data_IF_730717297673
#
_entry.id   IF_730717297673
#
_cell.length_a   1.000
_cell.length_b   1.000
_cell.length_c   1.000
_cell.angle_alpha   90.00
_cell.angle_beta   90.00
_cell.angle_gamma   90.00
#
_symmetry.space_group_name_H-M   'P 1'
#
loop_
_entity.id
_entity.type
_entity.pdbx_description
1 polymer ?
#
# COMPACT_ATOMS: atom_id res chain seq x y z
N UNK A 1 -55.22 27.83 -13.31
CA UNK A 1 -53.87 28.45 -14.46
C UNK A 1 -53.10 27.31 -13.29
N UNK A 2 -52.03 26.14 -13.84
CA UNK A 2 -51.64 24.97 -13.55
C UNK A 2 -50.05 25.77 -12.68
N UNK A 3 -49.74 25.73 -11.57
CA UNK A 3 -48.17 25.57 -11.48
C UNK A 3 -47.75 24.79 -10.16
N UNK A 4 -48.08 23.35 -10.23
CA UNK A 4 -46.96 22.02 -10.02
C UNK A 4 -45.90 22.51 -8.85
N UNK A 5 -46.37 21.40 -7.62
CA UNK A 5 -45.83 21.16 -6.15
C UNK A 5 -43.85 20.94 -6.73
N UNK A 6 -43.24 21.45 -5.61
CA UNK A 6 -41.96 20.82 -5.11
C UNK A 6 -41.90 20.61 -4.05
N UNK A 7 -41.56 19.37 -3.24
CA UNK A 7 -41.60 19.24 -2.08
C UNK A 7 -40.07 18.65 -1.94
N UNK A 8 -39.21 19.56 -1.04
CA UNK A 8 -37.87 18.67 -1.32
C UNK A 8 -37.38 17.80 -0.05
N UNK A 9 -37.90 16.70 0.21
CA UNK A 9 -37.75 16.20 1.45
C UNK A 9 -35.84 15.89 1.42
N UNK A 10 -35.36 16.55 2.48
CA UNK A 10 -34.27 16.41 3.04
C UNK A 10 -34.15 14.78 3.80
N UNK A 11 -33.72 14.24 2.86
CA UNK A 11 -33.62 12.82 3.61
C UNK A 11 -32.08 12.73 4.38
N UNK A 12 -32.31 12.37 5.77
CA UNK A 12 -31.75 12.39 6.88
C UNK A 12 -30.51 11.79 6.30
N UNK A 13 -29.42 12.84 6.88
CA UNK A 13 -27.69 12.49 7.10
C UNK A 13 -28.08 11.76 8.55
N UNK A 14 -27.93 10.26 8.63
CA UNK A 14 -27.65 9.44 9.92
C UNK A 14 -25.92 9.72 10.02
N UNK A 15 -25.62 10.86 10.75
CA UNK A 15 -24.51 10.97 11.54
C UNK A 15 -23.94 9.33 12.13
N UNK A 16 -23.34 8.42 11.88
CA UNK A 16 -22.81 7.78 12.64
C UNK A 16 -21.87 8.16 13.55
N UNK A 17 -22.01 8.36 14.58
CA UNK A 17 -21.01 8.64 15.34
C UNK A 17 -20.03 7.45 15.50
N UNK A 18 -19.06 7.06 15.17
CA UNK A 18 -17.98 6.02 15.37
C UNK A 18 -17.79 6.51 17.00
N UNK A 19 -18.36 5.85 17.96
CA UNK A 19 -17.80 5.44 19.35
C UNK A 19 -16.10 5.45 19.27
N UNK A 20 -15.01 5.90 20.13
CA UNK A 20 -13.51 5.06 20.17
C UNK A 20 -13.61 3.42 20.25
N UNK A 21 -14.28 2.59 19.35
CA UNK A 21 -13.69 1.50 19.78
C UNK A 21 -12.42 1.25 19.90
N UNK A 22 -12.14 0.51 21.15
CA UNK A 22 -11.35 -0.37 21.50
C UNK A 22 -10.41 -1.01 19.94
N UNK A 23 -9.16 -0.19 20.02
CA UNK A 23 -8.05 -0.94 18.78
C UNK A 23 -7.78 -2.54 18.93
N UNK A 24 -8.73 -3.88 18.70
CA UNK A 24 -8.82 -4.67 18.76
C UNK A 24 -7.56 -5.26 18.00
N UNK A 25 -6.56 -6.49 17.99
CA UNK A 25 -5.95 -6.90 17.41
C UNK A 25 -6.80 -7.65 15.86
N UNK A 26 -6.63 -7.63 14.69
CA UNK A 26 -6.91 -7.94 13.37
C UNK A 26 -6.13 -8.88 13.51
N UNK A 27 -6.45 -9.99 13.92
CA UNK A 27 -6.35 -11.83 13.05
C UNK A 27 -6.47 -11.83 11.57
N UNK A 28 -5.40 -11.58 10.73
CA UNK A 28 -5.79 -12.30 9.60
C UNK A 28 -6.26 -13.30 9.05
N UNK A 29 -8.00 -13.14 8.54
CA UNK A 29 -8.50 -13.78 7.51
C UNK A 29 -9.77 -13.08 6.67
N UNK A 30 -9.95 -11.98 6.43
CA UNK A 30 -10.76 -11.18 5.72
C UNK A 30 -10.80 -11.70 4.65
N UNK A 31 -11.41 -12.85 4.53
CA UNK A 31 -12.01 -13.64 3.16
C UNK A 31 -12.53 -12.80 2.35
N UNK A 32 -11.99 -11.67 1.32
CA UNK A 32 -12.66 -11.25 0.15
C UNK A 32 -12.48 -9.26 -0.14
N UNK A 33 -11.77 -8.52 1.15
CA UNK A 33 -11.51 -7.39 0.79
C UNK A 33 -10.44 -7.03 1.24
N UNK A 34 -9.95 -5.36 0.70
CA UNK A 34 -8.69 -4.90 1.15
C UNK A 34 -8.73 -4.27 2.11
N UNK A 35 -7.77 -4.31 3.40
CA UNK A 35 -7.89 -3.78 4.70
C UNK A 35 -6.94 -2.56 4.47
N UNK A 36 -6.99 -1.36 4.92
CA UNK A 36 -6.37 -0.23 5.33
C UNK A 36 -6.03 -0.04 6.21
N UNK A 37 -5.16 0.71 7.00
CA UNK A 37 -4.76 1.59 8.41
C UNK A 37 -3.71 2.30 8.05
N UNK A 38 -4.15 3.60 8.71
CA UNK A 38 -3.15 5.01 8.74
C UNK A 38 -2.34 4.71 9.99
N UNK A 39 -1.13 4.37 10.30
CA UNK A 39 -0.64 3.94 11.56
C UNK A 39 1.00 4.38 11.39
N UNK A 40 1.65 4.39 12.53
CA UNK A 40 3.19 4.32 12.59
C UNK A 40 3.49 2.77 12.39
N UNK A 41 4.21 2.34 11.48
CA UNK A 41 4.73 0.63 10.82
C UNK A 41 5.79 0.71 11.03
N UNK A 42 6.71 -0.37 11.51
CA UNK A 42 8.08 -0.38 12.23
C UNK A 42 9.06 0.15 10.74
N UNK A 43 9.83 0.52 11.39
CA UNK A 43 11.11 0.90 10.07
C UNK A 43 10.48 1.81 8.92
N UNK A 44 9.21 2.51 9.34
CA UNK A 44 8.53 3.34 8.19
C UNK A 44 7.94 4.85 8.62
N UNK A 45 7.42 5.32 8.11
CA UNK A 45 7.07 7.36 8.64
C UNK A 45 6.27 7.34 9.39
N UNK A 46 6.13 8.23 10.30
CA UNK A 46 4.57 8.57 11.08
C UNK A 46 3.46 8.29 10.00
N UNK A 47 3.16 8.67 8.81
CA UNK A 47 2.22 8.47 7.86
C UNK A 47 2.33 7.61 7.19
N UNK A 48 2.31 6.65 7.25
CA UNK A 48 2.64 5.24 6.16
C UNK A 48 1.30 4.33 6.62
N UNK A 49 1.08 3.78 5.49
CA UNK A 49 -0.37 3.18 5.14
C UNK A 49 -0.11 1.27 5.51
N UNK A 50 -0.81 0.96 6.15
CA UNK A 50 -0.45 -0.95 5.71
C UNK A 50 -1.94 -1.17 5.15
N UNK A 51 -1.94 -1.63 3.87
CA UNK A 51 -2.61 -2.67 3.13
C UNK A 51 -2.52 -3.92 3.50
N UNK A 52 -3.72 -4.51 3.52
CA UNK A 52 -3.88 -5.73 3.67
C UNK A 52 -4.94 -6.45 2.44
N UNK A 53 -4.11 -7.34 1.72
CA UNK A 53 -4.64 -7.92 0.41
C UNK A 53 -5.36 -9.04 0.57
N UNK A 54 -6.26 -9.86 -0.39
CA UNK A 54 -6.60 -11.08 0.04
C UNK A 54 -5.57 -12.02 -0.02
N UNK A 55 -6.04 -13.09 0.60
CA UNK A 55 -4.70 -14.39 0.81
C UNK A 55 -3.94 -13.79 1.80
N UNK A 56 -3.67 -13.23 2.97
CA UNK A 56 -3.05 -12.40 3.95
C UNK A 56 -1.76 -12.01 3.50
N UNK A 57 -1.64 -11.51 2.09
CA UNK A 57 -0.48 -10.72 1.69
C UNK A 57 -0.90 -9.64 2.17
N UNK A 58 0.35 -8.67 2.77
CA UNK A 58 0.28 -7.41 3.42
C UNK A 58 1.43 -6.49 3.05
N UNK A 59 1.48 -5.27 3.17
CA UNK A 59 2.35 -4.31 2.51
C UNK A 59 2.30 -3.02 3.35
N UNK A 60 3.26 -2.32 3.50
CA UNK A 60 3.75 -1.15 4.07
C UNK A 60 3.93 -0.24 2.67
N UNK A 61 3.23 1.20 2.55
CA UNK A 61 3.15 2.27 2.05
C UNK A 61 3.53 3.02 2.52
N UNK A 62 5.22 3.36 2.22
CA UNK A 62 5.34 5.08 2.44
C UNK A 62 5.11 6.28 1.99
N UNK A 63 4.06 7.20 1.77
CA UNK A 63 3.98 8.91 1.01
C UNK A 63 4.75 9.54 0.93
N UNK A 64 5.80 9.68 1.87
CA UNK A 64 7.02 10.21 2.31
C UNK A 64 8.56 9.60 1.19
N UNK A 65 8.54 8.61 1.62
CA UNK A 65 9.32 7.83 1.08
C UNK A 65 8.99 7.31 -0.41
N UNK A 66 7.57 7.21 -1.04
CA UNK A 66 7.08 6.83 -1.91
C UNK A 66 7.29 5.92 -2.68
N UNK A 67 6.46 4.86 -2.13
CA UNK A 67 6.88 3.34 -2.09
C UNK A 67 6.81 2.41 -0.98
N UNK A 68 7.05 0.86 -1.83
CA UNK A 68 6.27 -0.03 -0.76
C UNK A 68 7.83 -0.30 -0.23
N UNK A 69 7.35 -0.20 1.46
CA UNK A 69 8.76 -0.75 2.53
C UNK A 69 8.98 -1.96 2.39
N UNK A 70 7.89 -2.41 2.33
CA UNK A 70 8.18 -4.10 2.73
C UNK A 70 6.56 -5.08 2.80
N UNK A 71 6.48 -6.02 2.40
CA UNK A 71 5.53 -6.57 2.20
C UNK A 71 5.55 -8.16 3.63
N UNK A 72 4.32 -8.73 3.95
CA UNK A 72 4.54 -9.50 5.26
C UNK A 72 3.34 -10.34 5.11
N UNK A 73 3.50 -11.72 5.04
CA UNK A 73 2.07 -12.74 5.00
C UNK A 73 1.75 -13.01 6.57
N UNK A 74 0.58 -13.34 6.53
CA UNK A 74 -0.33 -13.96 7.50
C UNK A 74 -1.12 -12.96 8.13
N UNK A 75 -1.22 -12.53 9.70
CA UNK A 75 -2.05 -11.94 9.99
C UNK A 75 -1.56 -10.35 9.51
N UNK A 76 -2.96 -9.29 9.84
CA UNK A 76 -2.72 -7.78 8.95
C UNK A 76 -1.99 -7.12 10.48
N UNK A 77 -2.56 -6.36 10.86
CA UNK A 77 -1.50 -6.30 12.38
C UNK A 77 -2.44 -6.14 13.44
N UNK A 78 -1.74 -6.25 14.58
CA UNK A 78 -2.05 -5.43 16.09
C UNK A 78 -1.38 -3.82 16.67
N UNK A 79 -3.35 -3.29 16.50
CA UNK A 79 -2.87 -1.66 17.23
C UNK A 79 -3.55 -1.55 18.30
N UNK A 80 -2.86 -2.69 19.62
CA UNK A 80 -3.42 -2.52 21.01
C UNK A 80 -2.17 -1.59 21.86
N UNK A 81 -1.42 -1.68 21.00
CA UNK A 81 0.06 -1.30 21.78
C UNK A 81 0.24 0.12 21.34
N UNK A 82 -0.30 0.46 19.79
CA UNK A 82 0.16 2.11 18.99
C UNK A 82 -0.46 3.35 19.74
N UNK A 83 -2.01 3.46 20.46
CA UNK A 83 -2.31 4.24 21.74
C UNK A 83 -2.87 4.18 22.96
N UNK A 84 -1.42 3.82 23.67
CA UNK A 84 -1.94 2.95 24.90
C UNK A 84 -3.02 4.07 26.40
N UNK A 85 -3.19 5.36 25.69
CA UNK A 85 -3.73 6.54 27.18
C UNK A 85 -3.43 7.75 26.50
N UNK A 86 -3.41 8.82 27.20
CA UNK A 86 -3.57 10.07 27.00
C UNK A 86 -2.22 10.43 27.12
N UNK A 87 -1.25 10.60 25.88
CA UNK A 87 -0.34 11.54 26.21
C UNK A 87 1.08 11.10 26.35
N UNK A 88 1.44 9.75 26.08
CA UNK A 88 2.61 9.44 25.89
C UNK A 88 3.07 8.05 24.59
N UNK A 89 3.94 7.99 23.82
CA UNK A 89 4.80 7.30 22.99
C UNK A 89 3.83 6.77 22.07
N UNK A 90 3.88 6.64 21.05
CA UNK A 90 3.60 6.52 19.84
C UNK A 90 4.77 4.97 19.66
N UNK A 91 4.65 3.95 19.87
CA UNK A 91 4.61 2.34 19.45
C UNK A 91 4.47 2.02 17.72
N UNK A 92 5.04 1.52 17.42
CA UNK A 92 4.51 1.06 15.86
C UNK A 92 3.80 -0.02 15.80
N UNK A 93 2.66 -0.29 15.24
CA UNK A 93 1.77 -1.31 15.08
C UNK A 93 2.65 -2.54 15.04
N UNK A 94 2.08 -3.72 15.35
CA UNK A 94 3.28 -5.07 15.60
C UNK A 94 2.36 -5.70 14.34
N UNK A 95 3.46 -6.24 13.31
CA UNK A 95 2.97 -7.25 12.77
C UNK A 95 2.46 -8.14 12.93
N UNK A 96 1.71 -8.72 12.54
CA UNK A 96 0.94 -10.21 12.92
C UNK A 96 1.73 -11.24 11.96
N UNK A 97 2.88 -11.44 11.09
CA UNK A 97 3.43 -12.19 10.18
C UNK A 97 4.66 -11.59 10.07
N UNK A 98 6.06 -12.88 9.45
CA UNK A 98 6.82 -12.36 8.46
C UNK A 98 6.71 -11.27 7.99
N UNK A 99 8.03 -10.98 7.84
CA UNK A 99 8.15 -10.01 6.27
C UNK A 99 9.20 -10.86 5.56
N UNK A 100 8.72 -10.63 4.38
CA UNK A 100 8.88 -11.42 3.41
C UNK A 100 9.77 -10.75 1.60
N UNK A 101 9.23 -9.46 1.92
CA UNK A 101 10.27 -8.49 0.90
C UNK A 101 10.27 -7.12 1.29
N UNK A 102 11.54 -6.37 0.96
CA UNK A 102 11.80 -5.36 1.83
C UNK A 102 12.46 -4.29 0.81
N UNK A 103 12.20 -3.19 0.61
CA UNK A 103 12.91 -2.42 -0.52
C UNK A 103 13.35 -1.39 0.43
N UNK A 104 14.47 -0.11 -0.15
CA UNK A 104 14.75 0.79 0.80
C UNK A 104 15.70 1.77 -0.28
N UNK A 105 15.88 3.05 0.22
CA UNK A 105 16.02 4.36 -0.72
C UNK A 105 15.15 5.07 -0.98
N UNK A 106 15.08 6.27 -1.12
CA UNK A 106 14.01 6.76 -1.69
C UNK A 106 13.58 7.02 -2.65
N UNK A 107 11.90 7.28 -2.86
CA UNK A 107 11.30 7.72 -4.27
C UNK A 107 12.01 6.49 -5.54
N UNK A 108 11.20 5.20 -5.52
CA UNK A 108 11.92 4.02 -6.28
C UNK A 108 11.81 4.11 -7.36
N UNK A 109 10.75 4.71 -7.82
CA UNK A 109 10.39 4.86 -9.58
C UNK A 109 10.78 6.37 -9.98
N UNK A 110 11.39 6.17 -11.16
CA UNK A 110 12.16 6.92 -11.73
C UNK A 110 11.68 7.26 -13.35
N UNK A 111 11.77 8.60 -13.59
CA UNK A 111 11.35 8.93 -14.90
C UNK A 111 12.91 9.60 -15.42
N UNK A 112 13.09 9.03 -16.79
CA UNK A 112 14.44 9.30 -17.71
C UNK A 112 15.58 9.22 -17.02
N UNK A 113 15.91 9.67 -16.05
CA UNK A 113 17.22 9.03 -15.32
C UNK A 113 17.23 8.25 -14.26
N UNK A 114 18.07 7.33 -14.20
CA UNK A 114 17.72 6.56 -12.91
C UNK A 114 18.35 7.17 -11.72
N UNK A 115 19.13 8.13 -11.73
CA UNK A 115 20.30 8.62 -10.79
C UNK A 115 19.48 10.02 -10.30
N UNK A 116 18.20 10.57 -11.12
CA UNK A 116 17.76 11.50 -10.69
C UNK A 116 16.43 11.32 -9.43
N UNK A 117 16.48 11.92 -8.14
CA UNK A 117 15.38 11.73 -7.29
C UNK A 117 14.19 12.38 -7.33
N UNK A 118 12.83 12.06 -7.65
CA UNK A 118 12.09 13.31 -8.09
C UNK A 118 11.20 13.60 -6.74
N UNK A 119 10.87 14.71 -6.60
CA UNK A 119 9.88 15.56 -5.79
C UNK A 119 8.69 14.09 -5.92
N UNK A 120 8.34 14.08 -4.62
CA UNK A 120 6.97 12.69 -4.83
C UNK A 120 5.64 13.68 -4.15
N UNK A 121 4.25 14.22 -4.49
CA UNK A 121 3.03 14.51 -3.85
C UNK A 121 2.48 13.22 -3.85
N UNK A 122 1.95 12.64 -2.15
CA UNK A 122 0.71 11.71 -2.65
C UNK A 122 -0.23 12.42 -2.32
N UNK A 123 -1.59 11.96 -3.53
CA UNK A 123 -2.82 12.46 -3.86
C UNK A 123 -3.64 11.84 -3.28
N UNK A 124 -3.80 10.37 -2.85
CA UNK A 124 -4.67 9.57 -2.59
C UNK A 124 -4.81 8.20 -3.10
N UNK A 125 -5.90 7.24 -2.52
CA UNK A 125 -5.64 5.80 -2.84
C UNK A 125 -7.16 5.47 -2.98
N UNK A 126 -7.63 4.39 -3.75
CA UNK A 126 -8.75 3.83 -3.85
C UNK A 126 -8.46 2.46 -3.94
N UNK A 127 -9.71 1.77 -2.79
CA UNK A 127 -9.42 0.36 -2.67
C UNK A 127 -10.30 -0.27 -3.61
N UNK A 128 -9.66 -1.31 -4.23
CA UNK A 128 -10.62 -2.26 -4.96
C UNK A 128 -10.71 -3.64 -4.12
N UNK A 129 -11.33 -4.51 -4.90
CA UNK A 129 -11.80 -6.29 -3.93
C UNK A 129 -10.71 -6.71 -3.83
N UNK A 130 -8.96 -6.73 -4.18
CA UNK A 130 -8.69 -7.23 -4.42
C UNK A 130 -6.90 -6.58 -4.67
N UNK A 131 -6.85 -5.21 -4.83
CA UNK A 131 -6.31 -4.53 -5.27
C UNK A 131 -5.99 -2.82 -4.80
N UNK A 132 -5.22 -2.00 -4.51
CA UNK A 132 -5.25 -1.04 -4.15
C UNK A 132 -4.85 0.12 -4.71
N UNK A 133 -5.59 0.86 -5.59
CA UNK A 133 -4.51 2.17 -6.28
C UNK A 133 -4.75 3.19 -6.00
N UNK A 134 -3.10 3.39 -5.98
CA UNK A 134 -2.52 4.78 -4.99
C UNK A 134 -1.92 5.93 -6.37
N UNK A 135 -2.46 7.34 -6.15
CA UNK A 135 -2.53 8.04 -6.64
C UNK A 135 -1.27 9.09 -6.25
N UNK A 136 0.03 9.43 -6.97
CA UNK A 136 0.62 10.52 -6.51
C UNK A 136 1.23 11.20 -7.81
N UNK A 137 2.12 12.33 -7.60
CA UNK A 137 2.82 12.89 -8.45
C UNK A 137 4.52 12.64 -8.56
N UNK A 138 5.25 12.55 -10.04
CA UNK A 138 6.86 12.44 -8.95
C UNK A 138 7.27 13.94 -10.13
N UNK A 139 8.05 14.48 -9.93
CA UNK A 139 7.76 15.99 -10.00
C UNK A 139 6.60 16.53 -11.26
N UNK A 140 5.66 16.56 -10.73
CA UNK A 140 4.20 16.94 -11.42
C UNK A 140 3.66 15.87 -11.99
N UNK A 141 4.53 14.81 -12.67
CA UNK A 141 3.88 14.05 -13.37
C UNK A 141 2.95 13.55 -12.56
N UNK A 142 1.92 12.90 -13.28
CA UNK A 142 0.44 11.91 -12.33
C UNK A 142 1.12 11.06 -12.86
N UNK A 143 0.91 9.75 -11.71
CA UNK A 143 1.28 8.19 -11.65
C UNK A 143 0.49 7.85 -10.80
N UNK A 144 -0.82 6.70 -11.71
CA UNK A 144 -1.62 5.93 -10.75
C UNK A 144 -0.88 4.12 -10.50
N UNK A 145 -0.56 3.81 -9.52
CA UNK A 145 -0.44 2.51 -9.43
C UNK A 145 -1.38 1.54 -8.65
N UNK A 146 -1.06 1.02 -9.76
CA UNK A 146 -2.73 -0.17 -8.68
C UNK A 146 -1.44 -1.54 -8.01
N UNK A 147 -1.45 -2.11 -6.99
CA UNK A 147 -0.63 -2.81 -6.17
C UNK A 147 -1.92 -3.92 -5.46
N UNK A 148 -1.16 -5.30 -6.04
CA UNK A 148 -2.10 -6.71 -5.97
C UNK A 148 -1.29 -7.77 -5.73
N UNK A 149 -1.62 -8.83 -5.01
CA UNK A 149 -0.65 -10.12 -4.72
C UNK A 149 -1.00 -10.50 -5.94
N UNK A 150 0.27 -11.53 -6.32
CA UNK A 150 0.07 -12.20 -7.23
C UNK A 150 -1.03 -13.56 -6.96
N UNK A 151 -1.58 -14.15 -8.15
CA UNK A 151 -2.40 -15.10 -8.17
C UNK A 151 -2.04 -16.47 -7.27
N UNK A 152 -1.00 -16.27 -7.16
CA UNK A 152 -0.41 -17.76 -6.32
C UNK A 152 0.59 -17.50 -5.11
N UNK A 153 0.16 -15.97 -4.59
CA UNK A 153 0.72 -15.48 -3.11
C UNK A 153 2.03 -15.35 -3.18
N UNK A 154 3.16 -15.40 -4.23
CA UNK A 154 4.41 -15.27 -4.25
C UNK A 154 4.75 -14.27 -4.30
N UNK A 155 4.12 -13.26 -4.03
CA UNK A 155 4.65 -11.64 -4.32
C UNK A 155 3.54 -10.36 -4.91
N UNK A 156 3.88 -9.28 -5.09
CA UNK A 156 3.44 -8.22 -5.26
C UNK A 156 2.98 -7.84 -6.78
N UNK A 157 2.35 -7.83 -7.19
CA UNK A 157 2.28 -6.88 -9.10
C UNK A 157 1.90 -5.69 -8.36
N UNK A 158 3.15 -4.46 -9.12
CA UNK A 158 2.37 -3.41 -9.46
C UNK A 158 2.39 -3.08 -11.21
N UNK A 159 1.43 -2.15 -11.33
CA UNK A 159 1.04 -1.38 -12.80
C UNK A 159 1.23 -0.32 -11.96
N UNK A 160 1.70 0.45 -13.14
CA UNK A 160 2.11 1.74 -13.47
C UNK A 160 1.52 2.30 -14.26
N UNK A 161 0.00 3.00 -14.34
CA UNK A 161 -0.47 3.72 -15.35
C UNK A 161 0.28 5.60 -15.62
N UNK A 162 0.28 6.00 -16.82
CA UNK A 162 0.68 7.41 -16.27
C UNK A 162 -0.57 7.90 -17.23
N UNK A 163 -0.50 9.33 -17.45
CA UNK A 163 -1.05 9.92 -18.40
C UNK A 163 -0.21 10.06 -19.67
N UNK A 164 -0.43 11.14 -20.73
CA UNK A 164 -0.05 11.00 -22.34
C UNK A 164 1.51 11.73 -21.72
N UNK A 165 1.64 12.41 -20.95
CA UNK A 165 2.72 13.42 -20.35
C UNK A 165 3.90 12.30 -20.11
N UNK A 166 3.51 10.87 -19.55
CA UNK A 166 4.11 10.16 -18.87
C UNK A 166 4.79 8.92 -19.53
N UNK A 167 3.90 9.17 -20.77
CA UNK A 167 4.42 7.77 -22.35
C UNK A 167 5.59 8.06 -22.96
N UNK A 168 6.34 9.41 -23.02
CA UNK A 168 7.44 9.79 -23.45
C UNK A 168 8.64 9.42 -22.85
N UNK A 169 8.60 8.68 -21.83
CA UNK A 169 10.25 8.82 -21.29
C UNK A 169 10.58 6.97 -20.85
N UNK A 170 11.42 6.58 -20.76
CA UNK A 170 12.00 5.57 -20.47
C UNK A 170 11.98 5.52 -18.59
N UNK A 171 11.41 4.55 -17.77
CA UNK A 171 11.20 4.47 -16.56
C UNK A 171 11.88 3.51 -15.81
N UNK A 172 12.51 3.91 -14.75
CA UNK A 172 13.56 2.98 -13.67
C UNK A 172 12.59 2.40 -12.03
N UNK A 173 13.07 1.41 -11.83
CA UNK A 173 12.94 1.71 -10.80
C UNK A 173 14.08 1.59 -10.17
N UNK A 174 14.42 1.93 -8.61
CA UNK A 174 15.56 1.99 -7.94
C UNK A 174 15.07 1.48 -6.46
N UNK A 175 16.33 0.13 -6.11
CA UNK A 175 16.21 0.21 -4.51
C UNK A 175 17.21 -0.04 -3.99
N UNK A 176 17.69 0.75 -3.21
CA UNK A 176 18.95 0.59 -2.60
C UNK A 176 19.70 -0.70 -2.78
N UNK A 177 21.37 -0.58 -3.17
CA UNK A 177 22.15 -2.19 -3.27
C UNK A 177 21.56 -2.65 -4.63
N UNK A 178 20.92 -2.33 -5.12
CA UNK A 178 20.01 -3.03 -6.72
C UNK A 178 20.88 -2.08 -8.02
N UNK A 179 21.13 -2.72 -8.88
CA UNK A 179 20.76 -2.05 -9.96
C UNK A 179 19.66 -1.50 -10.39
N UNK A 180 19.51 -0.62 -10.97
CA UNK A 180 18.05 0.23 -11.65
C UNK A 180 17.43 -0.91 -13.02
N UNK A 181 16.19 -1.24 -12.23
CA UNK A 181 15.56 -1.94 -13.25
C UNK A 181 14.94 -0.90 -14.31
N UNK A 182 15.00 -1.13 -15.63
CA UNK A 182 14.20 -0.61 -16.58
C UNK A 182 12.70 -1.12 -16.53
N UNK A 183 11.81 -0.50 -16.32
CA UNK A 183 10.28 -0.76 -16.41
C UNK A 183 10.00 -0.94 -17.72
N UNK A 184 9.06 -2.23 -18.48
CA UNK A 184 8.96 -2.65 -19.98
C UNK A 184 7.18 -2.11 -19.64
N UNK A 185 6.69 -1.78 -20.94
CA UNK A 185 4.97 -1.59 -21.11
C UNK A 185 4.89 -3.27 -21.30
N UNK A 186 3.33 -3.83 -20.67
CA UNK A 186 2.58 -4.70 -21.27
C UNK A 186 1.92 -4.12 -22.27
N UNK A 187 1.26 -5.13 -23.09
CA UNK A 187 0.63 -4.81 -24.18
C UNK A 187 -0.42 -3.71 -24.64
N UNK A 188 -0.89 -3.36 -22.68
CA UNK A 188 -1.75 -2.28 -22.30
C UNK A 188 -1.02 -1.03 -22.46
N UNK A 189 -0.04 -0.66 -22.44
CA UNK A 189 0.51 0.19 -22.61
C UNK A 189 0.84 0.58 -20.60
N UNK A 190 0.46 -0.11 -19.73
CA UNK A 190 0.96 0.24 -18.45
C UNK A 190 2.31 -0.81 -18.13
N UNK A 191 3.54 -0.10 -17.56
CA UNK A 191 4.51 -0.81 -16.93
C UNK A 191 4.09 -1.65 -15.41
N UNK A 192 4.91 -2.97 -15.70
CA UNK A 192 4.41 -3.73 -14.31
C UNK A 192 5.84 -4.04 -13.91
N UNK A 193 5.48 -4.24 -12.38
CA UNK A 193 6.88 -4.41 -11.59
C UNK A 193 6.28 -5.71 -10.94
N UNK A 194 7.27 -6.96 -10.69
CA UNK A 194 7.08 -7.91 -10.07
C UNK A 194 7.84 -8.33 -9.00
N UNK A 195 7.37 -8.20 -7.61
CA UNK A 195 8.07 -8.05 -6.09
C UNK A 195 8.22 -9.71 -5.93
N UNK A 196 8.90 -10.17 -5.82
CA UNK A 196 8.92 -11.98 -5.62
C UNK A 196 8.98 -12.04 -3.97
N UNK A 197 8.55 -12.49 -3.00
CA UNK A 197 9.22 -12.86 -2.05
C UNK A 197 9.87 -13.88 -1.74
N UNK A 198 10.95 -13.34 -0.73
CA UNK A 198 12.08 -14.54 -0.42
C UNK A 198 11.30 -15.77 0.43
N UNK A 199 11.21 -16.93 -0.42
CA UNK A 199 10.98 -18.47 0.15
C UNK A 199 11.45 -18.19 1.78
N UNK A 200 10.40 -17.98 2.80
CA UNK A 200 10.22 -18.61 4.00
C UNK A 200 11.36 -19.92 3.98
N UNK A 201 12.18 -20.15 4.44
CA UNK A 201 12.75 -21.47 5.07
C UNK A 201 11.56 -22.26 5.57
N UNK A 202 11.06 -23.43 5.07
CA UNK A 202 10.55 -24.34 6.11
C UNK A 202 11.28 -24.07 7.56
N UNK A 203 10.53 -24.20 8.38
CA UNK A 203 11.06 -24.52 9.91
C UNK A 203 11.49 -25.54 10.43
N UNK A 204 12.90 -25.81 9.90
CA UNK A 204 13.13 -27.39 10.47
C UNK A 204 12.88 -28.02 11.95
N UNK A 205 11.67 -28.37 11.57
CA UNK A 205 11.37 -28.99 13.19
C UNK A 205 12.06 -30.74 13.51
N UNK A 206 13.47 -30.03 14.24
CA UNK A 206 14.26 -30.85 14.85
C UNK A 206 13.46 -31.71 15.49
N UNK A 207 13.44 -33.38 15.39
CA UNK A 207 13.04 -34.74 16.18
C UNK A 207 13.15 -34.05 16.98
N UNK A 208 12.44 -33.96 18.09
CA UNK A 208 12.53 -34.15 19.61
C UNK A 208 13.15 -35.56 20.37
N UNK A 209 14.21 -35.64 20.91
CA UNK A 209 14.97 -36.55 21.24
C UNK A 209 13.91 -37.62 22.05
#
# INVERSE_FOLDING_TARGET
>A
MNLRSFSFLISGLAFFVHAPGSLRAQPALAPGEVLIERTVLPDAHASSFAFGLPGGINFCYDPVRGGVNYAWTGGFLDLTNVRPGPGKLIKPAQLLGPIVARESGPAPLRRGDPAHIPVIEFKGYTLRSDSVELRYTLDDTPVREEIAALSDGSGLRRTFRFDRSGTDAKWFYVTAGQPATTLTAAASGALVLITRFTPTSPATTAPKP
#
